data_IF_827067210359
#
_entry.id   IF_827067210359
#
_cell.length_a   1.000
_cell.length_b   1.000
_cell.length_c   1.000
_cell.angle_alpha   90.00
_cell.angle_beta   90.00
_cell.angle_gamma   90.00
#
_symmetry.space_group_name_H-M   'P 1'
#
loop_
_entity.id
_entity.type
_entity.pdbx_description
1 polymer ?
#
# COMPACT_ATOMS: atom_id res chain seq x y z
N UNK A 1 14.53 10.32 -17.58
CA UNK A 1 14.96 9.21 -18.27
C UNK A 1 16.58 8.32 -18.05
N UNK A 2 16.26 7.54 -17.69
CA UNK A 2 17.81 6.64 -16.87
C UNK A 2 18.90 6.09 -18.23
N UNK A 3 19.93 6.72 -17.76
CA UNK A 3 20.93 6.99 -19.18
C UNK A 3 21.71 5.31 -18.63
N UNK A 4 22.17 5.15 -19.64
CA UNK A 4 23.09 3.53 -19.91
C UNK A 4 24.25 3.67 -19.05
N UNK A 5 24.32 4.47 -18.55
CA UNK A 5 25.44 4.49 -17.45
C UNK A 5 24.64 4.75 -16.17
N UNK A 6 23.69 5.01 -15.98
CA UNK A 6 22.77 4.70 -14.93
C UNK A 6 22.35 2.82 -14.49
N UNK A 7 21.80 2.32 -15.83
CA UNK A 7 21.50 1.44 -15.82
C UNK A 7 22.56 0.18 -15.28
N UNK A 8 23.78 0.45 -15.96
CA UNK A 8 24.95 0.38 -15.67
C UNK A 8 25.28 -0.19 -14.14
N UNK A 9 25.46 0.97 -13.99
CA UNK A 9 25.56 0.89 -11.94
C UNK A 9 24.29 0.64 -10.98
N UNK A 10 23.46 0.59 -11.47
CA UNK A 10 21.96 0.18 -10.93
C UNK A 10 22.36 -1.21 -11.08
N UNK A 11 23.02 -2.01 -12.34
CA UNK A 11 22.70 -3.47 -12.34
C UNK A 11 23.93 -3.46 -11.24
N UNK A 12 25.06 -3.22 -11.67
CA UNK A 12 26.30 -3.45 -10.32
C UNK A 12 25.95 -3.40 -9.35
N UNK A 13 25.29 -2.31 -8.67
CA UNK A 13 24.79 -2.47 -7.10
C UNK A 13 23.89 -3.01 -6.70
N UNK A 14 22.98 -4.05 -7.71
CA UNK A 14 21.59 -4.71 -7.12
C UNK A 14 22.12 -5.98 -6.38
N UNK A 15 23.69 -6.81 -6.16
CA UNK A 15 23.76 -7.31 -4.63
C UNK A 15 23.83 -6.59 -3.58
N UNK A 16 24.38 -5.06 -3.76
CA UNK A 16 23.85 -4.36 -2.50
C UNK A 16 22.76 -4.56 -1.46
N UNK A 17 21.53 -4.42 -2.69
CA UNK A 17 20.03 -4.35 -2.56
C UNK A 17 20.11 -5.77 -1.76
N UNK A 18 20.06 -6.72 -2.56
CA UNK A 18 19.99 -7.92 -1.90
C UNK A 18 20.79 -8.73 -1.14
N UNK A 19 21.96 -8.15 -0.45
CA UNK A 19 22.32 -8.56 0.15
C UNK A 19 22.00 -7.74 1.62
N UNK A 20 21.27 -6.49 1.38
CA UNK A 20 19.91 -5.70 2.24
C UNK A 20 19.63 -6.96 3.09
N UNK A 21 20.07 -7.61 4.10
CA UNK A 21 19.30 -8.25 5.13
C UNK A 21 18.32 -7.81 5.58
N UNK A 22 17.51 -8.62 6.86
CA UNK A 22 16.83 -7.58 7.81
C UNK A 22 17.17 -6.79 8.39
N UNK A 23 18.54 -6.56 8.93
CA UNK A 23 19.45 -5.06 9.16
C UNK A 23 18.51 -3.77 8.20
N UNK A 24 19.14 -3.98 7.04
CA UNK A 24 19.01 -2.63 6.10
C UNK A 24 17.39 -2.31 6.19
N UNK A 25 16.73 -3.61 5.92
CA UNK A 25 15.17 -2.86 6.27
C UNK A 25 14.28 -2.87 7.09
N UNK A 26 15.21 -3.11 8.89
CA UNK A 26 14.61 -2.64 9.95
C UNK A 26 15.04 -1.03 9.98
N UNK A 27 16.32 -0.87 9.92
CA UNK A 27 16.53 0.52 9.96
C UNK A 27 15.76 1.41 8.90
N UNK A 28 15.81 0.82 7.54
CA UNK A 28 14.70 2.14 6.43
C UNK A 28 13.23 2.44 7.61
N UNK A 29 12.82 1.33 8.31
CA UNK A 29 11.47 1.71 8.91
C UNK A 29 11.47 2.17 10.32
N UNK A 30 13.05 1.96 10.76
CA UNK A 30 12.58 2.74 11.87
C UNK A 30 13.00 4.47 11.69
N UNK A 31 14.20 4.34 10.54
CA UNK A 31 14.37 5.88 10.19
C UNK A 31 13.00 6.66 9.41
N UNK A 32 12.37 5.63 8.84
CA UNK A 32 11.29 6.44 8.30
C UNK A 32 10.20 6.58 9.74
N UNK A 33 9.43 5.88 10.46
CA UNK A 33 8.44 5.85 11.40
C UNK A 33 9.34 6.97 12.56
N UNK A 34 10.76 7.27 12.62
CA UNK A 34 10.95 7.97 13.68
C UNK A 34 10.64 10.06 12.93
N UNK A 35 10.69 9.48 11.94
CA UNK A 35 10.84 11.07 10.64
C UNK A 35 9.60 11.35 10.70
N UNK A 36 9.05 10.54 10.40
CA UNK A 36 7.26 10.42 9.61
C UNK A 36 6.46 9.43 10.18
N UNK A 37 6.03 9.74 11.74
CA UNK A 37 5.47 9.20 12.70
C UNK A 37 3.91 9.00 12.05
N UNK A 38 3.31 9.50 11.37
CA UNK A 38 1.84 9.82 10.96
C UNK A 38 2.16 8.74 9.45
N UNK A 39 3.18 7.89 8.69
CA UNK A 39 2.54 6.82 7.77
C UNK A 39 2.60 5.77 8.74
N UNK A 40 2.47 5.92 10.33
CA UNK A 40 2.09 4.75 11.12
C UNK A 40 0.38 4.56 10.79
N UNK A 41 0.06 5.56 10.35
CA UNK A 41 -1.56 5.58 10.03
C UNK A 41 -1.76 4.22 8.28
N UNK A 42 -1.16 4.36 7.73
CA UNK A 42 -0.89 3.59 6.73
C UNK A 42 -0.96 2.12 6.95
N UNK A 43 0.83 2.26 7.46
CA UNK A 43 1.58 0.84 7.47
C UNK A 43 0.86 0.26 8.32
N UNK A 44 0.82 -1.14 8.56
CA UNK A 44 0.45 -2.22 9.02
C UNK A 44 1.17 -2.65 10.48
N UNK A 45 1.24 -1.61 11.50
CA UNK A 45 1.95 -2.26 12.78
C UNK A 45 2.16 -3.15 13.28
N UNK A 46 1.30 -3.88 13.39
CA UNK A 46 1.46 -5.38 13.75
C UNK A 46 2.18 -6.25 13.34
N UNK A 47 2.50 -6.09 11.77
CA UNK A 47 3.15 -6.66 10.92
C UNK A 47 4.77 -6.25 11.06
N UNK A 48 4.85 -4.87 11.21
CA UNK A 48 6.12 -4.64 11.62
C UNK A 48 7.23 -5.21 13.30
N UNK A 49 5.87 -5.19 13.72
CA UNK A 49 6.11 -6.13 15.27
C UNK A 49 6.99 -7.38 14.97
N UNK A 50 6.64 -8.27 14.09
CA UNK A 50 6.69 -9.40 13.43
C UNK A 50 7.82 -9.81 12.69
N UNK A 51 8.22 -8.63 12.03
CA UNK A 51 9.39 -8.75 11.04
C UNK A 51 8.84 -9.08 9.71
N UNK A 52 7.91 -10.16 9.44
CA UNK A 52 7.60 -10.48 8.52
C UNK A 52 7.40 -9.71 7.19
N UNK A 53 6.87 -8.66 7.51
CA UNK A 53 6.13 -7.68 5.82
C UNK A 53 7.32 -6.68 5.25
N UNK A 54 8.67 -6.33 6.23
CA UNK A 54 9.92 -5.67 5.94
C UNK A 54 10.26 -5.80 4.31
N UNK A 55 10.49 -7.06 3.99
CA UNK A 55 11.51 -7.36 3.07
C UNK A 55 11.04 -6.93 1.55
N UNK A 56 9.15 -6.80 1.81
CA UNK A 56 8.76 -6.61 0.19
C UNK A 56 8.99 -5.43 -0.74
N UNK A 57 9.01 -4.71 -0.02
CA UNK A 57 9.57 -3.15 -0.25
C UNK A 57 10.98 -3.10 -1.49
N UNK A 58 12.05 -3.75 -0.76
CA UNK A 58 13.57 -4.18 -1.07
C UNK A 58 13.24 -4.90 -2.52
N UNK A 59 12.38 -6.11 -1.95
CA UNK A 59 12.07 -7.26 -3.17
C UNK A 59 11.63 -6.10 -4.16
N UNK A 60 10.65 -5.60 -4.28
CA UNK A 60 9.79 -4.65 -5.05
C UNK A 60 11.07 -3.89 -5.98
N UNK A 61 11.62 -2.96 -5.31
CA UNK A 61 12.77 -2.17 -5.82
C UNK A 61 13.82 -3.30 -6.79
N UNK A 62 14.30 -4.24 -5.65
CA UNK A 62 15.59 -5.18 -6.80
C UNK A 62 15.16 -6.01 -7.68
N UNK A 63 13.48 -5.89 -8.21
CA UNK A 63 12.94 -6.84 -9.01
C UNK A 63 12.83 -5.70 -9.66
N UNK A 64 12.78 -4.33 -9.77
CA UNK A 64 12.69 -3.40 -10.84
C UNK A 64 13.89 -3.37 -11.59
N UNK A 65 14.88 -3.14 -10.23
CA UNK A 65 16.32 -2.95 -11.13
C UNK A 65 16.82 -4.14 -12.06
N UNK A 66 16.42 -5.48 -11.44
CA UNK A 66 16.88 -6.44 -12.31
C UNK A 66 16.12 -6.03 -14.00
N UNK A 67 14.75 -5.29 -13.93
CA UNK A 67 14.04 -5.59 -15.11
C UNK A 67 13.81 -4.30 -15.69
N UNK A 68 14.70 -3.21 -15.51
CA UNK A 68 14.97 -1.53 -15.66
C UNK A 68 15.02 -1.72 -17.31
N UNK A 69 15.48 -2.64 -18.36
CA UNK A 69 15.19 -2.47 -19.40
C UNK A 69 13.90 -3.27 -20.10
N UNK A 70 13.34 -3.64 -19.53
CA UNK A 70 12.25 -4.34 -19.90
C UNK A 70 10.74 -4.35 -18.55
N UNK A 71 10.66 -3.25 -19.17
CA UNK A 71 9.68 -2.35 -18.17
C UNK A 71 8.07 -3.23 -17.84
N UNK A 72 8.15 -3.79 -19.38
CA UNK A 72 6.60 -3.66 -19.55
C UNK A 72 6.69 -5.36 -19.05
N UNK A 73 7.51 -6.35 -18.49
CA UNK A 73 7.56 -7.77 -17.65
C UNK A 73 7.26 -7.20 -16.76
N UNK A 74 6.92 -6.23 -16.60
CA UNK A 74 6.62 -5.75 -14.63
C UNK A 74 5.07 -5.15 -14.76
N UNK A 75 4.18 -5.31 -15.81
CA UNK A 75 3.14 -4.57 -16.01
C UNK A 75 2.34 -5.02 -15.40
N UNK A 76 2.24 -6.60 -14.96
CA UNK A 76 1.28 -7.16 -14.15
C UNK A 76 1.40 -7.23 -12.71
N UNK A 77 2.37 -6.54 -12.29
CA UNK A 77 2.90 -6.79 -11.28
C UNK A 77 2.61 -4.97 -10.83
N UNK A 78 2.77 -4.10 -11.59
CA UNK A 78 2.82 -2.53 -10.99
C UNK A 78 1.21 -2.69 -10.98
N UNK A 79 0.10 -3.29 -12.16
CA UNK A 79 -1.13 -3.60 -11.75
C UNK A 79 -1.84 -3.40 -10.30
N UNK A 80 -1.27 -4.85 -9.84
CA UNK A 80 -1.43 -5.37 -8.87
C UNK A 80 -1.26 -4.54 -7.62
N UNK A 81 0.07 -3.99 -7.38
CA UNK A 81 0.61 -3.33 -6.68
C UNK A 81 -0.24 -1.84 -6.58
N UNK A 82 -0.64 -1.16 -8.11
CA UNK A 82 -1.16 0.09 -7.83
C UNK A 82 -2.54 -0.20 -7.23
N UNK A 83 -3.63 -1.09 -7.54
CA UNK A 83 -4.53 -1.39 -6.61
C UNK A 83 -4.69 -1.62 -5.84
N UNK A 84 -3.51 -2.31 -5.00
CA UNK A 84 -3.13 -2.41 -3.55
C UNK A 84 -2.93 -0.93 -2.70
N UNK A 85 -2.32 -0.30 -3.60
CA UNK A 85 -1.60 1.15 -3.22
C UNK A 85 -2.89 1.95 -3.01
N UNK A 86 -4.07 2.38 -3.84
CA UNK A 86 -4.89 2.81 -3.79
C UNK A 86 -6.08 2.51 -2.84
N UNK A 87 -5.91 1.16 -2.56
CA UNK A 87 -6.68 0.64 -0.76
C UNK A 87 -6.22 1.49 0.12
N UNK A 88 -4.86 1.85 0.17
CA UNK A 88 -4.64 2.25 1.06
C UNK A 88 -4.08 3.81 1.26
N UNK A 89 -4.99 4.42 0.22
CA UNK A 89 -5.35 5.61 -0.61
C UNK A 89 -3.87 6.68 -0.65
N UNK A 90 -2.33 5.84 -1.07
CA UNK A 90 -1.10 6.19 -1.27
C UNK A 90 -1.18 7.55 -2.25
N UNK A 91 -0.57 8.43 -1.85
CA UNK A 91 -0.64 9.65 -2.75
C UNK A 91 0.93 9.77 -3.08
N UNK A 92 1.07 10.92 -4.05
CA UNK A 92 2.76 11.21 -4.53
C UNK A 92 3.71 11.72 -3.32
N UNK A 93 3.08 12.50 -2.53
CA UNK A 93 3.72 12.49 -1.40
C UNK A 93 4.21 11.51 -0.60
N UNK A 94 3.58 10.83 -0.07
CA UNK A 94 4.39 9.38 0.47
C UNK A 94 5.64 8.84 -0.41
N UNK A 95 5.94 8.46 -1.83
CA UNK A 95 6.73 8.09 -2.43
C UNK A 95 8.21 9.20 -2.26
N UNK A 96 8.00 10.82 -1.94
CA UNK A 96 8.71 11.47 -1.90
C UNK A 96 9.65 10.91 -0.04
N UNK A 97 8.73 10.66 0.44
CA UNK A 97 9.16 10.27 1.97
C UNK A 97 9.84 9.35 2.38
N UNK A 98 8.95 7.97 1.19
CA UNK A 98 9.82 6.45 1.19
C UNK A 98 10.93 6.54 0.40
N UNK A 99 11.80 7.58 -0.74
CA UNK A 99 12.49 7.55 -1.30
C UNK A 99 13.70 8.30 -0.68
N UNK A 100 13.30 9.38 -0.34
CA UNK A 100 14.31 9.98 0.92
C UNK A 100 14.76 9.18 1.98
N UNK A 101 14.03 8.33 2.79
CA UNK A 101 14.54 7.06 3.54
C UNK A 101 15.15 6.10 3.05
N UNK A 102 14.67 6.01 1.60
CA UNK A 102 15.89 4.48 1.24
C UNK A 102 16.80 5.26 0.79
N UNK A 103 17.21 5.99 0.31
CA UNK A 103 18.71 6.38 -0.05
C UNK A 103 19.33 6.82 0.88
N UNK A 104 19.30 7.46 2.16
CA UNK A 104 19.40 7.62 3.60
C UNK A 104 19.92 6.24 4.11
N UNK A 105 19.36 5.26 4.07
CA UNK A 105 19.12 4.05 4.42
C UNK A 105 20.62 3.76 3.72
N UNK A 106 20.62 3.48 2.62
CA UNK A 106 21.70 2.90 2.02
C UNK A 106 23.33 3.78 2.25
N UNK A 107 22.91 5.01 2.08
CA UNK A 107 24.33 6.26 2.73
C UNK A 107 24.95 6.00 4.09
N UNK A 108 23.93 5.81 5.33
CA UNK A 108 24.38 5.00 6.25
C UNK A 108 24.54 3.92 6.69
N UNK A 109 24.10 3.32 5.60
CA UNK A 109 24.50 1.30 5.82
C UNK A 109 25.23 0.98 4.83
N UNK A 110 25.90 1.64 3.59
CA UNK A 110 26.74 1.47 2.83
C UNK A 110 27.97 2.54 2.09
N UNK A 111 28.07 3.15 2.91
CA UNK A 111 29.00 4.26 2.78
C UNK A 111 30.49 4.25 1.92
N UNK A 112 30.65 3.10 1.64
CA UNK A 112 31.92 3.12 0.94
C UNK A 112 31.29 2.40 -0.72
N UNK A 113 30.29 1.92 -0.93
CA UNK A 113 29.47 1.06 -1.87
C UNK A 113 28.57 2.27 -2.52
N UNK A 114 28.20 3.12 -1.77
CA UNK A 114 27.40 4.31 -2.18
C UNK A 114 28.27 5.53 -2.66
N UNK A 115 28.72 5.72 -3.24
CA UNK A 115 29.16 6.81 -4.12
C UNK A 115 28.23 7.71 -4.62
N UNK A 116 28.46 9.29 -5.04
CA UNK A 116 27.74 9.89 -5.98
C UNK A 116 26.74 9.46 -6.91
N UNK A 117 28.12 8.82 -7.67
CA UNK A 117 27.21 8.22 -8.77
C UNK A 117 26.44 7.30 -8.66
N UNK A 118 26.92 6.62 -7.75
CA UNK A 118 25.75 5.38 -7.21
C UNK A 118 24.29 5.95 -6.76
N UNK A 119 24.37 6.90 -5.66
CA UNK A 119 23.46 7.82 -5.26
C UNK A 119 21.96 8.31 -6.37
N UNK A 120 23.20 8.89 -7.32
CA UNK A 120 22.54 9.61 -8.46
C UNK A 120 21.49 8.67 -9.23
N UNK A 121 22.22 7.77 -9.67
CA UNK A 121 21.82 6.43 -10.03
C UNK A 121 20.58 6.02 -9.93
N UNK A 122 20.51 5.56 -8.72
CA UNK A 122 19.82 4.95 -6.99
C UNK A 122 18.34 5.72 -7.57
N UNK A 123 18.85 7.02 -6.98
CA UNK A 123 17.47 7.92 -7.15
C UNK A 123 17.08 8.53 -8.13
N UNK A 124 17.51 8.47 -9.08
CA UNK A 124 16.68 8.57 -10.92
C UNK A 124 15.89 7.34 -10.94
N UNK A 125 16.31 6.42 -10.76
CA UNK A 125 15.83 5.11 -10.66
C UNK A 125 14.66 4.71 -9.79
N UNK A 126 14.88 4.99 -8.84
CA UNK A 126 13.43 5.13 -7.72
C UNK A 126 12.40 6.16 -8.01
N UNK A 127 12.89 7.38 -8.43
CA UNK A 127 11.94 8.89 -9.13
C UNK A 127 11.05 8.28 -10.22
N UNK A 128 12.18 7.48 -11.22
CA UNK A 128 11.14 6.62 -12.18
C UNK A 128 10.11 5.25 -12.29
N UNK A 129 10.33 4.82 -10.97
CA UNK A 129 9.83 3.52 -10.78
C UNK A 129 8.44 4.52 -9.93
N UNK A 130 8.82 5.55 -9.05
CA UNK A 130 7.99 6.12 -8.25
C UNK A 130 6.59 6.60 -9.12
N UNK A 131 7.35 7.50 -10.53
CA UNK A 131 6.26 8.02 -11.10
C UNK A 131 5.36 7.21 -11.91
N UNK A 132 5.53 5.82 -12.64
CA UNK A 132 5.25 4.86 -12.98
C UNK A 132 4.02 4.55 -12.14
N UNK A 133 4.03 4.84 -10.66
CA UNK A 133 3.32 4.31 -9.82
C UNK A 133 1.87 5.01 -9.71
N UNK A 134 2.65 7.05 -9.42
CA UNK A 134 1.75 7.88 -9.48
C UNK A 134 0.65 8.01 -10.30
N UNK A 135 1.76 7.94 -11.49
CA UNK A 135 0.36 7.92 -12.83
C UNK A 135 -0.59 7.21 -12.87
N UNK A 136 -0.38 6.08 -12.51
CA UNK A 136 -0.71 4.30 -12.97
C UNK A 136 -2.00 4.68 -11.36
N UNK A 137 -1.73 5.10 -10.17
CA UNK A 137 -2.63 5.12 -9.19
C UNK A 137 -3.28 6.42 -9.39
N UNK A 138 -2.77 7.94 -10.20
CA UNK A 138 -4.05 8.65 -10.15
C UNK A 138 -5.10 8.54 -11.03
N UNK A 139 -5.04 7.51 -12.32
CA UNK A 139 -5.80 7.13 -12.99
C UNK A 139 -6.77 6.07 -12.78
N UNK A 140 -6.31 5.41 -11.71
CA UNK A 140 -7.05 4.66 -10.75
C UNK A 140 -7.65 5.60 -9.85
N UNK A 141 -7.62 6.23 -9.24
CA UNK A 141 -8.55 7.37 -8.23
C UNK A 141 -9.43 8.39 -9.66
N UNK A 142 -8.85 9.02 -10.40
CA UNK A 142 -9.84 9.18 -11.19
C UNK A 142 -11.06 8.43 -11.48
N UNK A 143 -10.78 7.32 -12.10
CA UNK A 143 -11.87 6.64 -12.86
C UNK A 143 -12.98 5.83 -11.38
N UNK A 144 -12.51 5.79 -10.61
CA UNK A 144 -13.07 5.30 -9.54
C UNK A 144 -14.50 6.94 -8.69
N UNK A 145 -13.48 7.82 -9.57
CA UNK A 145 -14.41 9.13 -8.53
C UNK A 145 -15.14 9.35 -9.63
N UNK A 146 -15.08 9.38 -10.61
CA UNK A 146 -15.73 9.76 -11.89
C UNK A 146 -16.96 8.68 -12.14
N UNK A 147 -17.25 7.85 -11.71
CA UNK A 147 -17.97 6.30 -11.47
C UNK A 147 -18.90 6.57 -10.76
N UNK A 148 -20.37 6.23 -11.02
CA UNK A 148 -21.40 6.40 -10.28
C UNK A 148 -21.25 5.78 -9.30
N UNK A 149 -21.74 6.49 -8.49
CA UNK A 149 -21.56 6.29 -6.70
C UNK A 149 -19.99 5.96 -6.19
N UNK A 150 -19.02 6.54 -7.03
CA UNK A 150 -17.72 6.08 -6.87
C UNK A 150 -17.17 7.47 -5.82
N UNK A 151 -16.12 7.28 -4.88
CA UNK A 151 -15.40 8.42 -4.46
C UNK A 151 -14.34 8.70 -5.08
N UNK A 152 -13.42 9.41 -4.29
CA UNK A 152 -11.66 9.91 -3.73
C UNK A 152 -11.48 9.39 -2.48
N UNK A 153 -10.15 8.78 -2.18
CA UNK A 153 -10.23 8.81 -0.33
C UNK A 153 -10.93 7.89 -0.01
N UNK A 154 -11.56 8.78 1.29
CA UNK A 154 -12.09 7.99 2.46
C UNK A 154 -13.99 8.33 2.20
N UNK A 155 -14.94 7.45 2.67
CA UNK A 155 -15.65 7.51 2.42
C UNK A 155 -16.67 7.04 3.66
N UNK A 156 -17.41 7.75 4.29
CA UNK A 156 -18.04 6.74 5.87
C UNK A 156 -18.79 6.27 5.55
N UNK A 157 -19.07 5.12 5.81
CA UNK A 157 -20.12 3.91 5.95
C UNK A 157 -21.13 3.43 7.27
N UNK A 158 -21.96 3.01 7.16
CA UNK A 158 -22.60 2.81 8.66
C UNK A 158 -22.88 1.11 8.44
N UNK A 159 -22.29 0.48 9.64
CA UNK A 159 -22.42 -1.17 9.67
C UNK A 159 -24.47 -1.03 9.85
N UNK A 160 -25.03 -1.74 8.94
CA UNK A 160 -26.85 -1.53 9.12
C UNK A 160 -27.08 -3.29 9.40
N UNK A 161 -26.18 -4.16 9.28
CA UNK A 161 -26.66 -5.59 9.39
C UNK A 161 -25.30 -6.26 9.97
N UNK A 162 -25.27 -7.12 11.03
CA UNK A 162 -24.22 -7.93 11.59
C UNK A 162 -24.63 -9.33 11.52
N UNK A 163 -24.20 -10.24 11.00
CA UNK A 163 -24.64 -11.62 10.96
C UNK A 163 -23.38 -12.36 11.30
N UNK A 164 -23.84 -13.05 12.09
CA UNK A 164 -22.81 -14.29 12.67
C UNK A 164 -22.96 -15.50 11.73
N UNK A 165 -21.73 -15.99 10.68
CA UNK A 165 -21.79 -17.04 9.61
C UNK A 165 -21.74 -18.23 10.46
N UNK A 166 -20.26 -18.48 11.44
CA UNK A 166 -19.78 -19.02 12.33
C UNK A 166 -19.39 -18.29 13.63
N UNK A 167 -18.76 -19.62 14.53
CA UNK A 167 -18.37 -19.12 15.54
C UNK A 167 -17.16 -18.01 15.52
N UNK A 168 -16.14 -18.26 14.30
CA UNK A 168 -15.10 -17.30 13.99
C UNK A 168 -15.20 -16.48 12.82
N UNK A 169 -16.63 -16.58 12.03
CA UNK A 169 -16.56 -15.56 10.75
C UNK A 169 -17.94 -14.63 10.84
N UNK A 170 -18.36 -13.33 11.16
CA UNK A 170 -19.18 -12.62 11.21
C UNK A 170 -19.32 -11.42 10.16
N UNK A 171 -20.02 -11.79 9.40
CA UNK A 171 -20.46 -10.61 7.94
C UNK A 171 -21.03 -9.42 8.69
N UNK A 172 -21.10 -8.23 7.53
CA UNK A 172 -21.39 -6.74 8.13
C UNK A 172 -21.57 -6.30 6.48
N UNK A 173 -23.07 -5.33 6.38
CA UNK A 173 -23.77 -5.03 5.50
C UNK A 173 -23.18 -3.42 5.61
N UNK A 174 -22.65 -2.76 5.15
CA UNK A 174 -22.04 -1.52 4.61
C UNK A 174 -23.24 -0.48 3.60
N UNK A 175 -23.66 0.35 4.41
CA UNK A 175 -24.22 1.77 3.62
C UNK A 175 -23.55 2.81 3.69
N UNK A 176 -23.61 3.43 2.89
CA UNK A 176 -22.71 4.97 2.69
C UNK A 176 -23.74 5.87 3.70
N UNK A 177 -22.98 6.89 4.31
CA UNK A 177 -23.59 7.28 5.83
C UNK A 177 -24.47 8.58 5.04
N UNK A 178 -24.03 9.24 3.87
CA UNK A 178 -24.25 10.11 2.89
C UNK A 178 -25.92 9.46 2.51
N UNK A 179 -26.00 8.28 2.20
CA UNK A 179 -27.38 7.70 1.22
C UNK A 179 -27.08 7.66 0.20
N UNK A 180 -26.35 7.93 -0.87
CA UNK A 180 -25.97 7.66 -2.03
C UNK A 180 -25.95 6.49 -2.70
N UNK A 181 -25.75 6.48 -3.84
CA UNK A 181 -24.99 5.24 -4.29
C UNK A 181 -23.85 4.49 -3.92
N UNK A 182 -23.80 2.90 -4.22
CA UNK A 182 -21.98 2.94 -3.91
C UNK A 182 -21.40 2.65 -5.86
N UNK A 183 -20.09 2.28 -5.67
CA UNK A 183 -19.78 2.02 -6.86
C UNK A 183 -19.42 0.56 -7.29
N UNK A 184 -19.89 0.02 -8.27
CA UNK A 184 -19.66 -1.10 -8.71
C UNK A 184 -18.34 -2.33 -8.57
N UNK A 185 -18.95 -3.54 -8.61
CA UNK A 185 -17.71 -4.21 -8.58
C UNK A 185 -17.53 -5.68 -9.21
N UNK A 186 -16.62 -6.09 -9.63
CA UNK A 186 -16.72 -7.75 -9.95
C UNK A 186 -15.75 -8.69 -9.10
N UNK A 187 -16.97 -9.59 -8.54
CA UNK A 187 -16.64 -10.74 -8.13
C UNK A 187 -15.26 -11.22 -7.74
N UNK A 188 -14.70 -11.38 -6.39
CA UNK A 188 -13.22 -11.22 -6.47
C UNK A 188 -12.28 -10.00 -5.87
N UNK A 189 -13.08 -8.83 -5.92
CA UNK A 189 -12.64 -7.75 -5.73
C UNK A 189 -12.83 -7.26 -4.16
N UNK A 190 -12.20 -6.13 -3.63
CA UNK A 190 -12.22 -6.20 -2.18
C UNK A 190 -12.33 -4.44 -1.41
N UNK A 191 -12.15 -4.52 -0.35
CA UNK A 191 -12.72 -2.94 -0.29
C UNK A 191 -11.05 -2.63 0.66
N UNK A 192 -10.86 -1.43 1.10
CA UNK A 192 -9.79 -0.95 2.15
C UNK A 192 -10.83 -0.70 3.26
N UNK A 193 -10.62 -0.77 4.57
CA UNK A 193 -11.45 -0.63 5.91
C UNK A 193 -10.64 0.26 6.71
N UNK A 194 -10.75 1.51 6.87
CA UNK A 194 -9.75 1.82 7.59
C UNK A 194 -10.69 2.03 9.36
N UNK A 195 -9.99 1.69 10.24
CA UNK A 195 -10.85 1.93 11.66
C UNK A 195 -9.89 2.45 12.47
N UNK A 196 -10.55 2.63 13.63
CA UNK A 196 -9.68 3.64 14.56
C UNK A 196 -10.36 2.45 15.83
N UNK A 197 -9.15 1.58 16.08
CA UNK A 197 -9.43 0.61 16.93
C UNK A 197 -9.23 1.29 18.30
N UNK A 198 -10.32 0.80 19.38
CA UNK A 198 -10.39 0.86 20.68
C UNK A 198 -8.98 1.47 21.37
N UNK A 199 -8.25 1.73 21.95
CA UNK A 199 -6.82 1.76 22.86
C UNK A 199 -5.66 1.69 21.81
N UNK A 200 -5.92 2.29 20.35
CA UNK A 200 -4.65 2.58 19.57
C UNK A 200 -4.80 4.08 19.20
N UNK A 201 -3.28 4.15 19.10
CA UNK A 201 -3.01 5.98 19.17
C UNK A 201 -3.10 6.17 17.82
N UNK A 202 -3.34 5.08 16.48
CA UNK A 202 -3.25 5.06 15.24
C UNK A 202 -4.45 4.26 14.41
N UNK A 203 -4.52 4.67 13.49
CA UNK A 203 -5.85 4.45 12.16
C UNK A 203 -4.76 3.02 11.81
N UNK A 204 -6.00 2.04 11.25
CA UNK A 204 -6.10 0.77 11.24
C UNK A 204 -6.53 0.81 9.83
N UNK A 205 -5.72 0.02 8.59
CA UNK A 205 -6.13 -0.07 7.15
C UNK A 205 -5.99 -1.91 7.09
N UNK A 206 -7.68 -2.29 6.61
CA UNK A 206 -7.38 -3.60 6.64
C UNK A 206 -8.13 -3.96 4.75
N UNK A 207 -8.05 -5.37 4.24
CA UNK A 207 -8.59 -5.55 3.10
C UNK A 207 -9.46 -6.33 3.53
N UNK A 208 -10.87 -6.43 2.83
CA UNK A 208 -11.89 -7.38 2.57
C UNK A 208 -12.17 -7.83 1.28
N UNK A 209 -12.58 -8.71 0.82
CA UNK A 209 -12.94 -9.44 0.21
C UNK A 209 -14.46 -8.91 0.13
N UNK A 210 -15.52 -8.39 -0.85
CA UNK A 210 -16.55 -8.21 -1.51
C UNK A 210 -17.18 -9.73 -1.23
N UNK A 211 -18.14 -9.74 -0.26
CA UNK A 211 -19.11 -11.12 -0.63
C UNK A 211 -20.61 -11.54 -1.05
N UNK A 212 -20.29 -10.38 -1.42
CA UNK A 212 -21.83 -10.62 -2.27
C UNK A 212 -21.85 -10.08 -3.44
N UNK A 213 -23.09 -10.69 -4.51
CA UNK A 213 -23.18 -9.35 -5.77
C UNK A 213 -23.27 -8.08 -5.78
N UNK A 214 -22.93 -7.07 -6.54
CA UNK A 214 -23.53 -6.19 -6.86
C UNK A 214 -25.04 -5.86 -6.27
N UNK A 215 -25.32 -4.38 -5.38
CA UNK A 215 -26.91 -4.21 -5.23
C UNK A 215 -26.86 -2.55 -6.14
N UNK A 216 -25.70 -2.12 -6.25
CA UNK A 216 -25.67 -0.58 -5.79
C UNK A 216 -26.16 0.58 -4.83
N UNK A 217 -26.26 0.07 -4.08
CA UNK A 217 -26.57 0.42 -2.86
C UNK A 217 -25.72 0.51 -1.69
N UNK A 218 -25.01 -0.97 -1.81
CA UNK A 218 -24.36 -1.69 -0.15
C UNK A 218 -23.51 -2.36 -0.49
N UNK A 219 -22.10 -2.61 0.53
CA UNK A 219 -21.29 -3.66 0.38
C UNK A 219 -21.66 -4.62 1.40
N UNK A 220 -20.98 -6.13 1.18
CA UNK A 220 -21.03 -6.94 2.37
C UNK A 220 -19.61 -7.93 2.14
N UNK A 221 -18.87 -7.40 2.88
CA UNK A 221 -18.07 -7.91 4.04
C UNK A 221 -17.99 -9.46 5.06
N UNK A 222 -17.17 -9.98 4.76
CA UNK A 222 -17.40 -11.31 5.63
C UNK A 222 -15.45 -11.46 6.48
N UNK A 223 -15.75 -10.89 7.81
CA UNK A 223 -14.56 -10.67 8.65
C UNK A 223 -14.60 -12.57 9.55
N UNK A 224 -13.41 -13.11 9.85
CA UNK A 224 -12.57 -14.03 10.47
C UNK A 224 -12.14 -13.52 11.69
N UNK A 225 -12.73 -13.92 13.02
CA UNK A 225 -12.37 -13.16 14.11
C UNK A 225 -10.92 -13.67 14.37
N UNK A 226 -9.87 -13.11 14.45
CA UNK A 226 -8.32 -13.71 14.77
C UNK A 226 -8.14 -13.02 15.88
N UNK A 227 -7.20 -14.30 17.08
CA UNK A 227 -7.64 -13.96 18.69
C UNK A 227 -6.31 -12.87 18.81
N UNK A 228 -6.17 -12.21 18.37
CA UNK A 228 -5.46 -10.76 18.42
C UNK A 228 -5.99 -9.39 18.65
N UNK A 229 -6.88 -9.31 18.35
CA UNK A 229 -7.61 -7.79 18.44
C UNK A 229 -9.18 -8.18 19.06
N UNK A 230 -9.27 -7.57 20.10
CA UNK A 230 -11.24 -7.03 20.54
C UNK A 230 -11.20 -6.64 19.91
N UNK A 231 -12.33 -5.78 19.02
CA UNK A 231 -12.66 -5.31 18.28
C UNK A 231 -14.44 -4.49 18.92
N UNK A 232 -14.34 -3.75 20.13
CA UNK A 232 -15.04 -2.55 19.43
C UNK A 232 -14.56 -1.26 18.87
N UNK A 233 -14.91 -0.94 18.24
CA UNK A 233 -14.73 -0.12 16.57
C UNK A 233 -15.86 1.19 16.18
N UNK A 234 -15.91 2.18 16.24
CA UNK A 234 -16.29 3.12 15.77
C UNK A 234 -16.03 3.13 14.30
N UNK A 235 -16.40 2.88 12.90
CA UNK A 235 -16.13 2.49 11.66
C UNK A 235 -16.05 3.83 10.95
N UNK A 236 -15.13 4.36 10.56
CA UNK A 236 -14.45 5.78 9.61
C UNK A 236 -14.11 4.72 8.52
N UNK A 237 -14.76 4.47 7.38
CA UNK A 237 -14.31 3.45 5.86
C UNK A 237 -14.07 4.40 5.13
N UNK A 238 -12.81 3.67 4.55
CA UNK A 238 -12.06 4.03 3.87
C UNK A 238 -12.19 3.07 2.21
N UNK A 239 -13.24 2.90 1.55
CA UNK A 239 -13.59 1.97 0.42
C UNK A 239 -12.57 2.62 -0.70
N UNK A 240 -11.98 1.18 -1.44
CA UNK A 240 -11.46 1.01 -2.28
C UNK A 240 -11.67 0.10 -3.43
N UNK A 241 -12.59 -0.09 -4.23
CA UNK A 241 -12.91 -1.37 -5.19
C UNK A 241 -11.95 -1.12 -6.26
N UNK A 242 -11.25 -2.60 -6.30
CA UNK A 242 -10.21 -2.89 -7.08
C UNK A 242 -11.38 -3.26 -8.40
N UNK A 243 -11.38 -2.57 -9.64
CA UNK A 243 -12.12 -2.64 -10.40
C UNK A 243 -11.27 -3.38 -11.90
#
# INVERSE_FOLDING_TARGET
MLSNQHIEIIKSTIPLLESAGPALTQHFYQRMFAHNPELKDIFNMTHQKSGRQSVALFEAVAAYAKNIENLAALSAAVERIAHKHTSFHIKAEHYQIVGHHLIETLRELAPEAFTPAVEEAWTEAYLFLAQIFIDREEELYQLREKALGGWRGTRRFVVVEKTPESELVTSFVLEPEDGGKVLDYQPGQYLGIQVSPTGSDNVEIRQYSLSQAPTGSNYRISVKKSNRVSMMMVWCLTICIVS
#
